data_IF_076034839192
#
_entry.id   IF_076034839192
#
_cell.length_a   1.000
_cell.length_b   1.000
_cell.length_c   1.000
_cell.angle_alpha   90.00
_cell.angle_beta   90.00
_cell.angle_gamma   90.00
#
_symmetry.space_group_name_H-M   'P 1'
#
loop_
_entity.id
_entity.type
_entity.pdbx_description
1 polymer ?
#
# COMPACT_ATOMS: atom_id res chain seq x y z
N UNK A 1 -16.18 33.19 -56.68
CA UNK A 1 -16.54 32.30 -55.79
C UNK A 1 -15.42 31.56 -55.67
N UNK A 2 -14.66 31.58 -54.73
CA UNK A 2 -13.05 30.16 -54.47
C UNK A 2 -13.52 29.32 -53.95
N UNK A 3 -12.77 27.96 -54.48
CA UNK A 3 -13.68 26.97 -53.26
C UNK A 3 -12.17 26.78 -52.74
N UNK A 4 -11.96 26.74 -51.51
CA UNK A 4 -11.40 26.54 -50.32
C UNK A 4 -11.38 24.59 -50.21
N UNK A 5 -9.71 24.46 -50.49
CA UNK A 5 -9.63 22.93 -49.84
C UNK A 5 -9.52 22.82 -48.13
N UNK A 6 -10.28 21.84 -47.86
CA UNK A 6 -10.03 21.86 -46.05
C UNK A 6 -9.46 20.29 -46.59
N UNK A 7 -8.70 20.17 -45.49
CA UNK A 7 -8.40 18.51 -44.95
C UNK A 7 -7.83 19.01 -43.36
N UNK A 8 -9.09 17.89 -42.80
CA UNK A 8 -9.18 17.70 -41.21
C UNK A 8 -8.02 17.03 -40.57
N UNK A 9 -7.30 17.73 -39.59
CA UNK A 9 -5.95 17.21 -38.69
C UNK A 9 -6.13 15.47 -38.47
N UNK A 10 -5.28 14.76 -38.53
CA UNK A 10 -4.84 13.48 -37.58
C UNK A 10 -4.30 14.16 -36.35
N UNK A 11 -5.41 14.03 -35.27
CA UNK A 11 -4.77 14.38 -33.69
C UNK A 11 -4.82 12.93 -32.95
N UNK A 12 -3.53 13.46 -32.25
CA UNK A 12 -2.72 12.81 -30.89
C UNK A 12 -2.56 13.21 -29.85
N UNK A 13 -2.62 12.80 -28.81
CA UNK A 13 -1.81 12.99 -27.62
C UNK A 13 -1.10 11.58 -26.87
N UNK A 14 -0.01 12.11 -26.30
CA UNK A 14 1.32 11.37 -25.89
C UNK A 14 2.57 12.16 -25.51
N UNK A 15 3.17 10.98 -25.10
CA UNK A 15 4.51 11.79 -25.02
C UNK A 15 5.40 10.09 -25.72
N UNK A 16 6.73 10.94 -26.25
CA UNK A 16 7.64 10.04 -26.76
C UNK A 16 8.40 9.58 -25.37
N UNK A 17 8.93 10.35 -24.52
CA UNK A 17 9.71 9.70 -23.28
C UNK A 17 8.76 10.07 -22.49
N UNK A 18 8.58 9.17 -21.33
CA UNK A 18 7.94 8.94 -20.36
C UNK A 18 8.56 9.97 -19.22
N UNK A 19 7.60 11.18 -18.49
CA UNK A 19 8.63 11.94 -17.61
C UNK A 19 8.73 11.19 -16.28
N UNK A 20 9.86 11.97 -15.23
CA UNK A 20 10.53 11.44 -14.34
C UNK A 20 10.28 12.05 -13.31
N UNK A 21 9.55 12.16 -11.88
CA UNK A 21 9.86 12.82 -10.74
C UNK A 21 11.27 13.57 -10.48
N UNK A 22 11.06 14.78 -10.44
CA UNK A 22 12.23 15.56 -10.50
C UNK A 22 11.74 17.02 -9.70
N UNK A 23 13.02 17.39 -10.13
CA UNK A 23 12.94 19.44 -9.56
C UNK A 23 13.21 20.24 -11.11
N UNK A 24 13.41 19.53 -12.47
CA UNK A 24 13.60 20.03 -13.37
C UNK A 24 12.00 20.46 -14.33
N UNK A 25 11.57 21.60 -15.21
CA UNK A 25 11.21 21.60 -15.83
C UNK A 25 11.11 20.59 -17.41
N UNK A 26 9.89 19.93 -17.43
CA UNK A 26 10.33 18.91 -19.31
C UNK A 26 8.46 18.51 -19.03
N UNK A 27 8.74 17.61 -20.50
CA UNK A 27 7.15 17.81 -21.09
C UNK A 27 6.74 16.55 -20.70
N UNK A 28 5.47 17.15 -20.33
CA UNK A 28 4.22 15.90 -20.01
C UNK A 28 3.48 15.30 -20.60
N UNK A 29 3.51 15.92 -21.42
CA UNK A 29 2.31 15.78 -22.56
C UNK A 29 2.58 16.32 -23.69
N UNK A 30 1.99 15.97 -24.85
CA UNK A 30 2.33 16.84 -26.13
C UNK A 30 0.97 16.33 -27.24
N UNK A 31 0.09 17.82 -27.34
CA UNK A 31 -0.75 17.01 -28.57
C UNK A 31 -0.71 17.48 -29.49
N UNK A 32 -0.70 16.75 -30.66
CA UNK A 32 -0.82 17.23 -32.43
C UNK A 32 -1.80 16.95 -33.06
N UNK A 33 -1.82 18.30 -34.15
CA UNK A 33 -2.94 17.99 -35.03
C UNK A 33 -2.17 18.25 -36.17
N UNK A 34 -2.14 16.92 -36.79
CA UNK A 34 -1.06 17.04 -38.14
C UNK A 34 -2.06 16.82 -39.89
N UNK A 35 -1.29 17.64 -40.43
CA UNK A 35 -1.14 17.60 -42.11
C UNK A 35 -2.67 18.08 -42.24
N UNK A 36 -2.79 19.36 -41.58
CA UNK A 36 -4.10 20.17 -42.04
C UNK A 36 -4.44 21.03 -42.91
N UNK A 37 -5.75 21.78 -43.38
CA UNK A 37 -5.46 22.66 -44.24
C UNK A 37 -6.63 23.36 -43.81
N UNK A 38 -6.92 24.49 -43.16
CA UNK A 38 -5.98 25.34 -43.18
C UNK A 38 -5.34 24.87 -41.13
N UNK A 39 -4.42 25.99 -40.93
CA UNK A 39 -4.11 25.51 -39.57
C UNK A 39 -5.25 25.12 -38.85
N UNK A 40 -5.16 24.08 -38.07
CA UNK A 40 -5.82 23.79 -36.67
C UNK A 40 -5.14 24.94 -36.06
N UNK A 41 -6.51 24.72 -34.56
CA UNK A 41 -6.27 25.64 -33.12
C UNK A 41 -6.34 24.84 -31.89
N UNK A 42 -5.09 24.69 -31.19
CA UNK A 42 -4.95 23.46 -29.72
C UNK A 42 -4.94 24.17 -28.84
N UNK A 43 -5.55 23.40 -27.93
CA UNK A 43 -5.14 23.81 -26.96
C UNK A 43 -5.45 22.97 -25.44
N UNK A 44 -4.90 23.24 -24.68
CA UNK A 44 -5.40 22.26 -23.26
C UNK A 44 -6.45 22.94 -22.11
N UNK A 45 -7.41 22.24 -21.77
CA UNK A 45 -8.51 22.38 -20.62
C UNK A 45 -7.15 21.33 -19.00
N UNK A 46 -7.09 22.81 -18.69
CA UNK A 46 -6.63 22.01 -17.68
C UNK A 46 -6.92 21.84 -16.00
N UNK A 47 -8.03 22.20 -15.59
CA UNK A 47 -9.17 22.61 -14.65
C UNK A 47 -7.75 23.39 -13.52
N UNK A 48 -8.10 22.60 -12.28
CA UNK A 48 -7.31 23.04 -11.55
C UNK A 48 -5.56 22.82 -11.54
N UNK A 49 -5.18 22.21 -12.11
CA UNK A 49 -4.08 22.33 -12.53
C UNK A 49 -3.03 23.64 -13.66
N UNK A 50 -4.09 23.93 -13.65
CA UNK A 50 -3.68 25.32 -14.45
C UNK A 50 -2.26 25.87 -14.43
N UNK A 51 -2.04 26.25 -13.01
CA UNK A 51 -0.51 26.90 -12.36
C UNK A 51 0.20 25.75 -12.36
N UNK A 52 -0.06 24.46 -12.90
CA UNK A 52 1.07 23.35 -12.86
C UNK A 52 1.56 23.59 -14.21
N UNK A 53 1.62 23.93 -15.02
CA UNK A 53 1.88 23.95 -16.44
C UNK A 53 2.08 25.33 -17.27
N UNK A 54 3.48 25.18 -17.83
CA UNK A 54 3.40 25.60 -19.21
C UNK A 54 2.70 25.76 -20.26
N UNK A 55 2.45 26.31 -21.34
CA UNK A 55 1.99 25.46 -22.79
C UNK A 55 3.14 25.98 -23.73
N UNK A 56 3.65 25.37 -24.43
CA UNK A 56 4.52 26.11 -25.49
C UNK A 56 3.74 25.21 -26.68
N UNK A 57 3.32 26.19 -27.88
CA UNK A 57 2.89 25.84 -29.00
C UNK A 57 3.91 26.20 -30.70
N UNK A 58 3.81 24.69 -30.91
CA UNK A 58 4.98 25.10 -32.32
C UNK A 58 4.22 24.64 -33.97
N UNK A 59 4.48 25.66 -34.69
CA UNK A 59 3.11 25.61 -36.07
C UNK A 59 4.93 24.97 -37.21
N UNK A 60 4.02 24.36 -38.04
CA UNK A 60 5.62 23.45 -39.13
C UNK A 60 4.57 23.41 -40.18
N UNK A 61 5.00 23.85 -41.69
CA UNK A 61 4.01 23.66 -42.65
C UNK A 61 4.87 23.05 -43.72
N UNK A 62 4.30 21.66 -44.35
CA UNK A 62 4.63 21.11 -45.53
C UNK A 62 4.86 21.75 -46.60
N UNK A 63 5.43 21.03 -47.69
CA UNK A 63 6.05 21.29 -48.81
C UNK A 63 4.46 21.80 -49.86
N UNK A 64 3.88 20.73 -49.34
CA UNK A 64 1.95 20.78 -49.73
C UNK A 64 1.28 21.82 -49.13
N UNK A 65 1.82 22.65 -48.11
CA UNK A 65 1.07 23.54 -47.41
C UNK A 65 -0.17 23.17 -46.73
N UNK A 66 0.11 21.74 -46.11
CA UNK A 66 -0.38 21.35 -44.58
C UNK A 66 0.22 22.01 -43.37
N UNK A 67 -0.84 22.24 -42.36
CA UNK A 67 0.08 22.35 -41.35
C UNK A 67 -0.20 21.63 -40.13
N UNK A 68 1.11 21.43 -39.59
CA UNK A 68 0.99 20.79 -38.22
C UNK A 68 1.18 21.37 -36.81
N UNK A 69 0.34 21.58 -36.24
CA UNK A 69 0.35 21.88 -34.70
C UNK A 69 0.83 21.22 -33.40
N UNK A 70 1.95 21.58 -33.03
CA UNK A 70 2.59 20.74 -31.56
C UNK A 70 2.20 21.63 -30.60
N UNK A 71 1.58 21.26 -29.65
CA UNK A 71 1.42 21.84 -28.31
C UNK A 71 1.87 20.91 -27.38
N UNK A 72 2.99 21.30 -26.52
CA UNK A 72 4.07 20.56 -25.56
C UNK A 72 3.46 21.41 -24.22
N UNK A 73 2.75 20.37 -23.34
CA UNK A 73 2.44 20.71 -21.71
C UNK A 73 3.46 20.36 -21.16
N UNK A 74 4.32 21.78 -20.30
CA UNK A 74 5.58 21.18 -19.84
C UNK A 74 5.52 21.92 -18.55
N UNK A 75 6.43 21.05 -17.69
CA UNK A 75 5.63 21.35 -16.23
C UNK A 75 6.86 20.55 -15.11
N UNK A 76 7.18 20.70 -13.76
CA UNK A 76 8.19 19.88 -13.15
C UNK A 76 7.24 18.56 -12.71
N UNK A 77 7.81 17.89 -13.37
CA UNK A 77 7.53 16.36 -13.03
C UNK A 77 7.13 15.55 -11.65
N UNK A 78 5.78 15.46 -10.90
CA UNK A 78 6.05 15.16 -9.60
C UNK A 78 5.05 13.77 -9.55
N UNK A 79 4.70 12.96 -8.29
CA UNK A 79 3.88 11.92 -8.01
C UNK A 79 2.76 12.09 -7.76
N UNK A 80 2.13 13.66 -7.43
CA UNK A 80 1.14 14.07 -7.16
C UNK A 80 0.45 14.60 -8.62
N UNK A 81 1.14 14.39 -9.72
CA UNK A 81 0.89 14.37 -10.92
C UNK A 81 0.33 12.92 -11.92
N UNK A 82 0.67 12.01 -10.80
CA UNK A 82 0.01 10.76 -11.47
C UNK A 82 -1.22 10.56 -11.65
N UNK A 83 -1.59 9.49 -13.00
CA UNK A 83 -2.68 9.75 -12.74
C UNK A 83 -3.69 10.70 -12.84
N UNK A 84 -2.97 12.28 -12.94
CA UNK A 84 -4.31 13.45 -13.32
C UNK A 84 -4.39 13.22 -14.93
N UNK A 85 -5.83 13.62 -14.94
CA UNK A 85 -6.18 13.80 -16.45
C UNK A 85 -5.72 15.25 -16.43
N UNK A 86 -5.39 15.36 -17.98
CA UNK A 86 -5.59 16.47 -18.88
C UNK A 86 -6.20 16.04 -20.27
N UNK A 87 -6.37 17.37 -20.58
CA UNK A 87 -7.42 17.29 -22.23
C UNK A 87 -6.95 18.41 -23.02
N UNK A 88 -6.54 17.55 -24.21
CA UNK A 88 -6.40 18.58 -25.51
C UNK A 88 -7.83 18.66 -26.46
N UNK A 89 -7.84 19.99 -26.25
CA UNK A 89 -8.93 20.59 -27.24
C UNK A 89 -8.16 21.29 -28.96
N UNK A 90 -8.85 20.49 -29.84
CA UNK A 90 -8.67 20.65 -31.38
C UNK A 90 -9.52 20.90 -31.91
N UNK A 91 -9.70 22.53 -32.58
CA UNK A 91 -10.69 22.90 -33.65
C UNK A 91 -10.13 23.10 -34.84
N UNK A 92 -11.17 22.64 -35.78
CA UNK A 92 -10.94 23.00 -37.20
C UNK A 92 -11.89 23.02 -38.14
N UNK A 93 -11.77 23.72 -39.25
CA UNK A 93 -13.23 23.74 -39.94
C UNK A 93 -13.76 22.70 -40.39
N UNK A 94 -12.80 21.85 -40.88
CA UNK A 94 -12.62 20.56 -41.53
C UNK A 94 -13.58 19.54 -40.97
N UNK A 95 -13.60 19.58 -39.85
CA UNK A 95 -14.17 18.76 -37.79
C UNK A 95 -15.41 19.28 -37.54
N UNK A 96 -16.54 18.56 -37.62
CA UNK A 96 -17.55 18.23 -37.38
C UNK A 96 -18.12 19.42 -36.10
N UNK A 97 -17.24 19.16 -34.36
CA UNK A 97 -17.57 19.18 -33.89
C UNK A 97 -15.55 19.27 -33.50
N UNK A 98 -15.59 20.34 -32.41
CA UNK A 98 -14.19 20.21 -31.46
C UNK A 98 -13.77 18.63 -31.21
N UNK A 99 -12.54 18.34 -31.14
CA UNK A 99 -11.97 16.86 -30.76
C UNK A 99 -11.90 17.80 -29.48
N UNK A 100 -11.86 16.79 -28.64
CA UNK A 100 -11.63 16.83 -27.34
C UNK A 100 -10.74 15.22 -26.78
N UNK A 101 -9.77 15.34 -26.83
CA UNK A 101 -8.30 14.15 -26.20
C UNK A 101 -7.96 14.24 -24.86
N UNK A 102 -8.90 13.35 -23.97
CA UNK A 102 -8.47 13.02 -22.72
C UNK A 102 -6.93 12.34 -22.29
N UNK A 103 -6.01 12.51 -21.76
CA UNK A 103 -4.83 12.09 -21.55
C UNK A 103 -4.83 11.66 -20.04
N UNK A 104 -3.73 10.63 -19.74
CA UNK A 104 -3.77 10.50 -18.61
C UNK A 104 -2.16 10.47 -18.23
N UNK A 105 -1.76 11.71 -16.99
CA UNK A 105 -0.32 11.63 -16.84
C UNK A 105 -0.24 10.30 -16.29
N UNK A 106 1.24 9.94 -16.80
CA UNK A 106 2.07 8.76 -16.30
C UNK A 106 3.30 9.43 -15.99
N UNK A 107 3.26 9.38 -14.51
CA UNK A 107 4.70 10.09 -14.07
C UNK A 107 5.55 9.05 -13.14
N UNK A 108 6.67 9.02 -13.22
CA UNK A 108 7.45 7.52 -13.43
C UNK A 108 8.45 8.17 -11.91
N UNK A 109 8.76 7.45 -10.93
CA UNK A 109 9.03 7.69 -9.45
C UNK A 109 9.44 6.77 -8.76
N UNK A 110 10.80 6.93 -7.90
CA UNK A 110 11.14 5.65 -7.05
C UNK A 110 9.86 5.31 -5.74
N UNK A 111 10.15 3.93 -5.36
CA UNK A 111 9.60 3.37 -4.57
C UNK A 111 9.59 4.49 -3.15
N UNK A 112 8.12 4.84 -2.55
CA UNK A 112 8.41 5.06 -1.15
C UNK A 112 6.72 4.66 -0.24
N UNK A 113 6.88 5.43 0.63
CA UNK A 113 5.85 4.73 1.71
C UNK A 113 5.35 3.35 1.83
N UNK A 114 6.84 2.40 2.26
CA UNK A 114 6.58 1.34 2.18
C UNK A 114 5.91 0.67 3.57
N UNK A 115 4.87 -0.20 3.47
CA UNK A 115 4.38 -0.31 4.32
C UNK A 115 4.12 -1.99 4.40
N UNK A 116 3.68 -2.16 5.73
CA UNK A 116 3.93 -3.24 5.94
C UNK A 116 2.81 -4.50 6.86
N UNK A 117 2.07 -5.31 5.98
CA UNK A 117 0.60 -5.48 6.41
C UNK A 117 0.56 -6.76 6.95
N UNK A 118 0.06 -6.91 7.91
CA UNK A 118 -0.11 -8.51 8.83
C UNK A 118 -1.80 -8.73 8.09
N UNK A 119 -1.69 -10.14 6.76
CA UNK A 119 -2.45 -10.64 6.39
C UNK A 119 -3.24 -12.00 6.93
N UNK A 120 -2.15 -12.53 7.31
CA UNK A 120 -2.46 -13.97 7.85
C UNK A 120 -2.28 -14.32 9.23
N UNK A 121 -3.11 -14.36 10.28
CA UNK A 121 -2.54 -14.88 11.45
C UNK A 121 -3.46 -16.26 11.84
N UNK A 122 -3.06 -17.55 11.14
CA UNK A 122 -3.53 -18.65 11.79
C UNK A 122 -2.55 -19.16 12.26
N UNK A 123 -3.14 -20.27 13.38
CA UNK A 123 -2.06 -20.93 14.46
C UNK A 123 -0.63 -20.59 14.98
N UNK A 124 -0.04 -20.94 14.37
CA UNK A 124 1.43 -20.70 14.54
C UNK A 124 1.85 -19.98 13.27
N UNK A 125 1.29 -19.82 12.01
CA UNK A 125 1.87 -18.58 11.02
C UNK A 125 1.52 -17.02 11.21
N UNK A 126 2.51 -16.35 10.22
CA UNK A 126 2.23 -15.48 10.24
C UNK A 126 2.14 -14.97 8.70
N UNK A 127 1.99 -14.38 7.87
CA UNK A 127 2.24 -13.99 6.47
C UNK A 127 1.67 -12.41 7.09
N UNK A 128 3.10 -11.50 6.04
CA UNK A 128 3.13 -10.39 6.29
C UNK A 128 3.36 -9.98 4.24
N UNK A 129 2.68 -8.78 4.06
CA UNK A 129 2.65 -8.37 2.72
C UNK A 129 3.18 -6.69 3.19
N UNK A 130 4.05 -6.99 2.12
CA UNK A 130 4.84 -5.12 1.88
C UNK A 130 4.31 -4.36 0.72
N UNK A 131 4.00 -3.64 0.79
CA UNK A 131 2.56 -3.17 -0.13
C UNK A 131 3.94 -1.30 -0.39
N UNK A 132 3.47 -0.55 -1.17
CA UNK A 132 4.44 0.32 -1.96
C UNK A 132 3.55 1.33 -2.69
N UNK A 133 4.17 2.30 -2.75
CA UNK A 133 3.31 3.91 -3.40
C UNK A 133 4.68 3.68 -4.47
N UNK A 134 4.71 3.17 -5.78
CA UNK A 134 5.82 3.03 -7.10
C UNK A 134 5.31 3.56 -8.25
N UNK A 135 6.08 3.89 -9.17
CA UNK A 135 5.84 3.77 -10.47
C UNK A 135 6.71 3.82 -11.55
N UNK A 136 7.19 2.94 -12.17
CA UNK A 136 6.31 1.79 -12.24
C UNK A 136 6.14 0.73 -11.06
N UNK A 137 5.42 -0.27 -11.44
CA UNK A 137 5.27 -1.21 -10.33
C UNK A 137 6.20 -2.05 -9.74
N UNK A 138 6.78 -1.99 -8.72
CA UNK A 138 8.10 -3.27 -8.76
C UNK A 138 8.12 -4.51 -8.86
N UNK A 139 8.64 -4.96 -9.52
CA UNK A 139 8.63 -6.71 -10.23
C UNK A 139 9.40 -7.64 -8.82
N UNK A 140 10.17 -6.68 -8.14
CA UNK A 140 11.32 -7.68 -6.82
C UNK A 140 11.24 -7.19 -5.82
N UNK A 141 10.82 -8.06 -4.57
CA UNK A 141 10.81 -7.40 -3.37
C UNK A 141 11.83 -8.22 -2.34
N UNK A 142 12.70 -7.74 -1.44
CA UNK A 142 13.64 -8.84 -1.16
C UNK A 142 13.40 -8.36 0.09
N UNK A 143 13.63 -9.12 1.48
CA UNK A 143 13.16 -9.35 2.98
C UNK A 143 14.32 -9.93 3.38
N UNK A 144 14.80 -9.03 4.62
CA UNK A 144 15.67 -9.39 5.53
C UNK A 144 14.99 -9.25 6.92
N UNK A 145 15.92 -10.27 7.60
CA UNK A 145 15.72 -9.90 9.27
C UNK A 145 17.56 -9.55 9.23
N UNK A 146 17.33 -8.07 10.12
CA UNK A 146 18.36 -7.67 10.53
C UNK A 146 18.73 -7.88 12.22
N UNK A 147 17.72 -8.08 13.07
CA UNK A 147 18.18 -8.19 14.32
C UNK A 147 17.20 -9.56 14.97
N UNK A 148 17.45 -10.31 16.03
CA UNK A 148 18.87 -10.67 16.55
C UNK A 148 19.46 -11.23 15.60
N UNK A 149 19.31 -11.78 14.57
CA UNK A 149 20.68 -12.74 13.43
C UNK A 149 20.19 -12.24 12.30
N UNK A 150 21.36 -12.12 11.43
CA UNK A 150 21.01 -11.38 9.84
C UNK A 150 20.52 -12.55 8.99
N UNK A 151 19.37 -12.59 8.37
CA UNK A 151 19.07 -13.71 7.57
C UNK A 151 18.38 -12.91 6.49
N UNK A 152 18.37 -13.75 5.43
CA UNK A 152 17.71 -13.01 4.25
C UNK A 152 16.46 -14.11 3.45
N UNK A 153 15.34 -13.95 3.27
CA UNK A 153 14.22 -14.63 2.84
C UNK A 153 14.27 -14.88 1.61
N UNK A 154 13.80 -15.99 0.90
CA UNK A 154 13.77 -16.63 -0.16
C UNK A 154 12.52 -15.47 -1.00
N UNK A 155 13.32 -14.40 -2.14
CA UNK A 155 11.59 -13.72 -3.03
C UNK A 155 10.69 -14.26 -3.53
N UNK A 156 9.74 -15.11 -2.73
CA UNK A 156 8.34 -15.10 -3.14
C UNK A 156 7.33 -13.82 -2.79
N UNK A 157 7.04 -13.22 -3.93
CA UNK A 157 6.31 -12.47 -4.14
C UNK A 157 6.74 -10.90 -3.38
N UNK A 158 5.82 -10.40 -2.96
CA UNK A 158 5.45 -9.32 -1.98
C UNK A 158 5.44 -9.63 -0.17
N UNK A 159 5.15 -11.04 -0.01
CA UNK A 159 5.37 -11.75 0.90
C UNK A 159 6.14 -12.05 1.79
N UNK A 160 6.39 -12.61 3.42
CA UNK A 160 6.63 -13.16 4.10
C UNK A 160 6.15 -13.84 5.33
N UNK A 161 5.93 -15.29 4.82
CA UNK A 161 5.67 -16.53 5.64
C UNK A 161 6.43 -16.69 6.68
N UNK A 162 6.73 -16.38 8.36
CA UNK A 162 7.18 -17.16 9.70
C UNK A 162 6.52 -17.68 10.20
N UNK A 163 6.70 -18.36 11.30
CA UNK A 163 6.19 -19.59 12.11
C UNK A 163 6.28 -18.16 13.33
N UNK A 164 4.86 -18.37 14.30
CA UNK A 164 4.76 -17.86 15.36
C UNK A 164 5.41 -17.99 16.39
N UNK A 165 6.63 -18.15 16.45
CA UNK A 165 7.35 -18.83 17.46
C UNK A 165 8.55 -17.72 18.00
N UNK A 166 9.16 -17.35 19.10
CA UNK A 166 9.81 -17.03 19.81
C UNK A 166 11.43 -16.56 19.14
N UNK A 167 11.73 -17.53 17.92
CA UNK A 167 12.88 -18.06 17.46
C UNK A 167 12.60 -16.84 16.10
N UNK A 168 11.91 -16.45 15.73
CA UNK A 168 11.32 -15.42 14.99
C UNK A 168 11.25 -13.99 14.99
N UNK A 169 11.72 -13.54 16.26
CA UNK A 169 11.53 -12.65 17.14
C UNK A 169 12.81 -11.84 16.10
N UNK A 170 11.78 -10.75 16.00
CA UNK A 170 12.98 -9.25 15.47
C UNK A 170 12.56 -8.21 14.43
N UNK A 171 13.74 -7.59 14.01
CA UNK A 171 13.30 -6.41 13.44
C UNK A 171 13.41 -7.14 11.76
N UNK A 172 11.98 -6.95 10.69
CA UNK A 172 12.44 -7.21 9.43
C UNK A 172 12.41 -6.01 8.73
N UNK A 173 12.77 -5.95 7.66
CA UNK A 173 13.24 -5.07 6.39
C UNK A 173 12.32 -5.63 5.36
N UNK A 174 11.33 -4.99 4.69
CA UNK A 174 10.93 -5.23 2.97
C UNK A 174 12.18 -4.45 2.05
N UNK A 175 12.78 -4.77 1.62
CA UNK A 175 13.43 -3.56 0.23
C UNK A 175 12.85 -3.91 -0.88
N UNK A 176 12.28 -2.95 -1.61
CA UNK A 176 11.70 -2.64 -2.59
C UNK A 176 12.49 -1.68 -3.44
N UNK A 177 12.45 -2.09 -4.83
CA UNK A 177 13.28 -1.34 -6.09
C UNK A 177 12.85 -1.19 -7.06
N UNK A 178 12.93 -0.04 -8.01
CA UNK A 178 12.01 -0.05 -9.37
C UNK A 178 13.36 0.60 -10.08
N UNK A 179 12.85 0.69 -11.08
CA UNK A 179 14.45 1.72 -12.27
C UNK A 179 14.70 2.62 -11.85
N UNK A 180 13.58 3.49 -10.92
CA UNK A 180 14.06 5.16 -10.63
C UNK A 180 14.62 4.58 -9.31
N UNK A 181 14.73 4.07 -8.17
CA UNK A 181 15.28 3.52 -7.09
C UNK A 181 15.07 3.07 -5.79
N UNK A 182 15.22 3.03 -4.79
CA UNK A 182 15.01 1.81 -3.65
C UNK A 182 13.99 2.33 -2.56
N UNK A 183 13.48 1.86 -2.13
CA UNK A 183 12.94 2.37 -0.59
C UNK A 183 12.60 0.75 0.26
N UNK A 184 12.89 1.22 1.47
CA UNK A 184 12.42 0.22 3.39
C UNK A 184 11.63 0.48 3.61
N UNK A 185 10.68 -0.40 3.76
CA UNK A 185 9.81 -0.88 5.18
C UNK A 185 10.58 -1.85 6.11
N UNK A 186 10.07 -1.35 7.59
CA UNK A 186 10.50 -2.09 8.86
C UNK A 186 9.17 -2.13 9.32
N UNK A 187 9.47 -3.65 10.21
CA UNK A 187 8.50 -4.34 10.86
C UNK A 187 9.30 -5.00 12.02
N UNK A 188 8.63 -4.42 13.17
CA UNK A 188 9.25 -5.33 14.61
C UNK A 188 7.86 -6.98 15.22
N UNK A 189 8.71 -8.07 14.94
CA UNK A 189 7.82 -9.05 15.20
C UNK A 189 8.09 -9.04 16.76
N UNK A 190 7.17 -9.74 17.61
CA UNK A 190 7.08 -9.86 18.84
C UNK A 190 6.07 -10.78 19.43
N UNK A 191 6.34 -12.12 19.36
CA UNK A 191 5.34 -13.26 20.05
C UNK A 191 5.95 -13.67 21.11
N UNK A 192 4.55 -13.43 21.69
CA UNK A 192 4.53 -13.44 23.23
C UNK A 192 3.49 -15.37 23.25
N UNK A 193 4.16 -15.83 23.83
CA UNK A 193 4.12 -17.40 24.42
C UNK A 193 2.86 -17.44 25.21
N UNK A 194 1.93 -17.76 24.30
CA UNK A 194 0.16 -18.12 25.21
C UNK A 194 0.79 -18.65 26.77
N UNK A 195 1.14 -18.19 27.69
CA UNK A 195 1.13 -18.66 29.18
C UNK A 195 0.01 -19.22 29.36
N UNK A 196 -0.63 -20.54 28.78
CA UNK A 196 -1.46 -21.36 30.15
C UNK A 196 -0.96 -21.44 31.03
N UNK A 197 -0.96 -20.68 32.14
CA UNK A 197 -0.65 -20.81 33.37
C UNK A 197 -1.22 -22.15 33.98
N UNK A 198 -0.99 -23.14 34.03
CA UNK A 198 -1.42 -24.65 34.24
C UNK A 198 -0.65 -24.53 35.40
N UNK A 199 0.30 -23.69 36.29
CA UNK A 199 0.88 -23.76 37.72
C UNK A 199 -0.60 -22.34 38.35
N UNK A 200 -1.08 -21.94 37.71
CA UNK A 200 -2.18 -20.88 38.26
C UNK A 200 -2.86 -21.98 38.48
N UNK A 201 -3.75 -22.64 37.68
CA UNK A 201 -4.61 -23.27 37.91
C UNK A 201 -4.07 -24.55 38.71
N UNK A 202 -3.12 -25.48 38.57
CA UNK A 202 -2.44 -26.14 39.79
C UNK A 202 -2.54 -25.87 41.09
N UNK A 203 -2.30 -24.55 41.28
CA UNK A 203 -1.96 -24.19 42.76
C UNK A 203 -3.92 -23.50 43.39
N UNK A 204 -4.20 -23.17 42.38
CA UNK A 204 -5.99 -23.34 42.64
C UNK A 204 -6.54 -24.42 42.94
N UNK A 205 -6.30 -25.24 41.95
CA UNK A 205 -6.76 -26.83 42.51
C UNK A 205 -6.27 -27.67 43.64
N UNK A 206 -4.60 -27.23 44.30
CA UNK A 206 -4.33 -27.37 45.58
C UNK A 206 -4.69 -26.68 46.63
N UNK A 207 -5.04 -25.42 46.44
CA UNK A 207 -5.61 -24.72 47.23
C UNK A 207 -7.02 -24.85 47.96
N UNK A 208 -8.05 -25.52 46.51
CA UNK A 208 -9.52 -26.07 46.87
C UNK A 208 -9.25 -27.16 47.32
N UNK A 209 -8.35 -28.20 46.86
CA UNK A 209 -8.02 -29.52 47.92
C UNK A 209 -7.83 -29.54 49.21
N UNK A 210 -6.81 -28.16 49.94
CA UNK A 210 -6.55 -28.30 50.90
C UNK A 210 -7.66 -27.84 51.55
N UNK A 211 -8.43 -26.75 51.38
CA UNK A 211 -10.27 -26.15 51.91
C UNK A 211 -10.85 -26.76 52.40
N UNK A 212 -11.05 -27.92 51.35
CA UNK A 212 -11.76 -29.24 51.51
C UNK A 212 -11.36 -30.21 52.28
N UNK A 213 -10.29 -30.57 51.88
CA UNK A 213 -9.53 -31.54 53.48
C UNK A 213 -9.91 -30.82 54.73
N UNK A 214 -9.58 -29.11 54.84
CA UNK A 214 -9.59 -29.20 56.39
C UNK A 214 -10.94 -28.94 56.66
N UNK A 215 -12.13 -28.88 55.94
CA UNK A 215 -13.57 -28.70 56.27
C UNK A 215 -14.02 -29.98 56.64
N UNK A 216 -13.42 -31.04 56.21
CA UNK A 216 -13.75 -32.26 56.21
C UNK A 216 -13.69 -32.79 57.51
N UNK A 217 -12.30 -32.45 58.08
CA UNK A 217 -11.62 -32.62 59.12
C UNK A 217 -11.81 -31.64 60.59
N UNK A 218 -12.49 -30.48 60.04
CA UNK A 218 -13.34 -29.69 60.68
C UNK A 218 -14.55 -30.14 61.44
N UNK A 219 -15.17 -31.03 60.12
CA UNK A 219 -16.96 -31.46 60.47
C UNK A 219 -16.55 -32.87 60.97
N UNK A 220 -15.63 -34.13 61.22
CA UNK A 220 -15.10 -35.01 61.83
C UNK A 220 -15.04 -34.63 62.95
N UNK A 221 -14.01 -33.55 63.66
CA UNK A 221 -14.04 -32.98 65.23
C UNK A 221 -15.17 -32.84 65.69
N UNK A 222 -16.22 -31.92 64.87
CA UNK A 222 -17.14 -31.57 65.55
C UNK A 222 -18.53 -32.57 66.07
N UNK A 223 -18.42 -33.81 65.32
CA UNK A 223 -19.38 -34.65 65.46
C UNK A 223 -18.49 -35.63 66.12
N UNK A 224 -17.54 -36.00 66.94
CA UNK A 224 -17.09 -36.83 67.48
C UNK A 224 -17.42 -36.40 68.98
N UNK A 225 -17.92 -34.41 69.17
CA UNK A 225 -17.87 -34.02 70.18
C UNK A 225 -19.85 -34.10 70.87
N UNK A 226 -20.23 -35.24 70.70
CA UNK A 226 -21.75 -35.33 70.87
C UNK A 226 -21.17 -36.48 72.40
N UNK A 227 -22.15 -35.63 73.20
CA UNK A 227 -22.12 -36.57 75.24
C UNK A 227 -22.62 -37.03 74.94
N UNK A 228 -22.23 -38.51 75.62
CA UNK A 228 -22.85 -39.84 76.56
C UNK A 228 -23.78 -39.60 77.29
N UNK A 229 -25.19 -39.88 77.24
CA UNK A 229 -26.54 -39.48 77.91
C UNK A 229 -25.76 -40.67 79.45
N UNK A 230 -25.84 -39.95 80.99
CA UNK A 230 -25.57 -40.28 81.76
C UNK A 230 -27.04 -41.13 81.79
N UNK A 231 -27.03 -42.52 81.96
CA UNK A 231 -27.99 -43.33 81.89
C UNK A 231 -27.60 -43.73 84.23
N UNK A 232 -28.66 -43.84 84.73
CA UNK A 232 -28.99 -44.85 86.36
C UNK A 232 -27.61 -45.20 86.86
N UNK A 233 -27.33 -45.15 88.53
CA UNK A 233 -28.78 -45.33 89.52
C UNK A 233 -27.45 -45.49 90.57
N UNK A 234 -28.04 -46.00 91.83
CA UNK A 234 -27.65 -46.96 93.01
C UNK A 234 -26.60 -48.17 93.05
N UNK A 235 -25.98 -47.23 95.00
CA UNK A 235 -26.74 -47.32 96.01
C UNK A 235 -25.63 -48.83 96.28
N UNK A 236 -25.25 -48.75 97.71
CA UNK A 236 -25.19 -49.31 98.95
C UNK A 236 -24.15 -50.90 98.62
N UNK A 237 -22.56 -50.51 98.89
CA UNK A 237 -22.54 -51.21 100.43
C UNK A 237 -20.69 -51.27 100.77
#
# INVERSE_FOLDING_TARGET
>A
MYLTVQVAPVVSVGTDVHPVSGQTEEILATCTAANSKPSAEVSWNLGTLRDSFKVHTNHTVDSEGRHTVTSNLIGTASKELNQKKVQCLVSHPGLKEKKLLEYTLNIYYPPQLVYINLTTSQGETREFQCDVDANPKPSHFNWSRISPVRETFSNVDNRLIISATPEFNGHYLCIVSNQYGDAIGSLYVNVIPATESKICWTLFIIVLIALICGFVVWKFQLNSSDPVPTDSGEEMS
#
